data_IF_848583880934
#
_entry.id   IF_848583880934
#
_cell.length_a   1.000
_cell.length_b   1.000
_cell.length_c   1.000
_cell.angle_alpha   90.00
_cell.angle_beta   90.00
_cell.angle_gamma   90.00
#
_symmetry.space_group_name_H-M   'P 1'
#
loop_
_entity.id
_entity.type
_entity.pdbx_description
1 polymer ?
#
# COMPACT_ATOMS: atom_id res chain seq x y z
N UNK A 1 -12.22 -2.56 -9.74
CA UNK A 1 -11.76 -2.66 -11.16
C UNK A 1 -12.72 -3.05 -11.64
N UNK A 2 -13.48 -2.80 -12.59
CA UNK A 2 -14.32 -3.51 -13.76
C UNK A 2 -13.69 -4.83 -13.98
N UNK A 3 -14.42 -6.23 -14.32
CA UNK A 3 -13.54 -7.08 -14.72
C UNK A 3 -12.29 -7.67 -14.07
N UNK A 4 -11.80 -6.87 -12.76
CA UNK A 4 -11.11 -7.71 -12.06
C UNK A 4 -11.92 -8.49 -10.79
N UNK A 5 -11.20 -9.63 -10.06
CA UNK A 5 -11.57 -9.84 -8.99
C UNK A 5 -10.68 -8.72 -7.89
N UNK A 6 -11.56 -8.65 -7.02
CA UNK A 6 -11.11 -7.78 -5.70
C UNK A 6 -9.54 -8.62 -5.23
N UNK A 7 -8.79 -7.18 -4.66
CA UNK A 7 -7.41 -7.81 -3.91
C UNK A 7 -7.14 -6.75 -3.42
N UNK A 8 -6.09 -7.13 -2.54
CA UNK A 8 -5.46 -5.77 -1.33
C UNK A 8 -4.10 -5.59 -2.04
N UNK A 9 -3.91 -4.26 -1.30
CA UNK A 9 -2.41 -3.60 -1.94
C UNK A 9 -1.86 -2.97 -0.46
N UNK A 10 -0.83 -2.45 -0.20
CA UNK A 10 -0.35 -2.20 0.75
C UNK A 10 -0.76 -0.27 0.28
N UNK A 11 -0.90 0.24 1.47
CA UNK A 11 -1.06 1.81 1.56
C UNK A 11 0.06 2.49 0.68
N UNK A 12 -0.09 3.32 -0.74
CA UNK A 12 0.84 4.07 -1.55
C UNK A 12 0.53 4.39 -2.87
N UNK A 13 1.30 4.90 -3.03
CA UNK A 13 0.82 5.31 -4.84
C UNK A 13 2.20 5.89 -5.49
N UNK A 14 1.79 6.79 -6.52
CA UNK A 14 3.03 7.14 -7.78
C UNK A 14 3.36 8.20 -6.70
N UNK A 15 4.79 8.50 -6.80
CA UNK A 15 5.63 9.96 -6.46
C UNK A 15 5.39 10.66 -7.20
N UNK A 16 5.55 12.20 -6.91
CA UNK A 16 4.60 13.01 -7.87
C UNK A 16 6.15 14.20 -8.75
N UNK A 17 5.71 14.54 -9.18
CA UNK A 17 7.41 14.91 -10.05
C UNK A 17 8.39 16.11 -8.83
N UNK A 18 8.95 15.28 -8.36
CA UNK A 18 10.35 16.02 -8.00
C UNK A 18 10.16 15.56 -6.37
N UNK A 19 8.98 14.54 -5.91
CA UNK A 19 9.20 14.06 -4.78
C UNK A 19 10.11 12.30 -5.00
N UNK A 20 10.48 12.69 -3.41
CA UNK A 20 11.60 11.42 -3.03
C UNK A 20 10.17 10.29 -2.57
N UNK A 21 10.59 8.90 -2.25
CA UNK A 21 9.92 8.03 -1.96
C UNK A 21 9.77 8.01 -0.62
N UNK A 22 10.11 8.62 0.11
CA UNK A 22 9.70 8.91 1.55
C UNK A 22 8.53 9.97 2.04
N UNK A 23 8.85 10.95 1.20
CA UNK A 23 7.97 12.31 0.62
C UNK A 23 6.38 11.74 0.44
N UNK A 24 6.37 10.45 -0.81
CA UNK A 24 5.36 9.70 -1.32
C UNK A 24 4.57 9.05 -0.31
N UNK A 25 5.35 8.05 0.36
CA UNK A 25 4.91 7.56 1.04
C UNK A 25 4.52 8.17 2.72
N UNK A 26 4.84 8.79 3.29
CA UNK A 26 3.78 9.99 4.16
C UNK A 26 2.90 10.26 3.41
N UNK A 27 2.82 11.42 2.09
CA UNK A 27 1.52 11.75 1.79
C UNK A 27 0.57 10.83 1.49
N UNK A 28 1.11 9.83 0.97
CA UNK A 28 -0.31 8.43 0.62
C UNK A 28 -0.81 8.06 2.10
N UNK A 29 0.32 7.60 3.14
CA UNK A 29 -0.24 7.29 4.05
C UNK A 29 -1.47 8.03 4.74
N UNK A 30 -1.26 8.70 5.10
CA UNK A 30 -1.94 9.88 5.50
C UNK A 30 -3.29 10.52 4.26
N UNK A 31 -3.52 10.44 3.12
CA UNK A 31 -4.05 10.36 1.61
C UNK A 31 -4.97 9.46 2.22
N UNK A 32 -4.59 8.19 2.00
CA UNK A 32 -5.94 6.75 2.27
C UNK A 32 -5.99 6.55 3.53
N UNK A 33 -5.16 6.98 4.47
CA UNK A 33 -5.37 6.24 5.90
C UNK A 33 -5.59 7.33 7.25
N UNK A 34 -5.29 8.65 6.63
CA UNK A 34 -5.05 9.62 7.55
C UNK A 34 -3.99 9.30 8.72
N UNK A 35 -3.87 8.55 8.95
CA UNK A 35 -2.10 8.60 9.42
C UNK A 35 -1.45 9.60 9.04
N UNK A 36 -0.51 9.69 10.40
CA UNK A 36 0.59 10.70 10.29
C UNK A 36 1.81 10.16 11.12
N UNK A 37 2.86 9.36 10.27
CA UNK A 37 3.79 9.11 10.48
C UNK A 37 5.40 9.71 9.86
N UNK A 38 6.26 8.83 10.30
CA UNK A 38 7.45 8.69 9.39
C UNK A 38 7.36 7.54 9.28
N UNK A 39 8.09 7.34 8.10
CA UNK A 39 8.20 5.93 7.20
C UNK A 39 9.22 5.09 7.64
N UNK A 40 10.36 6.07 7.97
CA UNK A 40 11.54 5.27 8.32
C UNK A 40 12.50 4.82 7.21
N UNK A 41 13.03 3.82 7.47
CA UNK A 41 14.03 3.24 6.24
C UNK A 41 13.01 2.41 5.53
N UNK A 42 13.99 2.78 4.44
CA UNK A 42 13.17 1.70 3.59
C UNK A 42 13.95 0.43 3.78
N UNK A 43 12.40 -0.86 3.75
CA UNK A 43 13.17 -2.09 4.01
C UNK A 43 12.91 -3.27 3.19
N UNK A 44 12.45 -2.78 1.67
CA UNK A 44 12.70 -3.03 0.46
C UNK A 44 11.98 -2.78 -0.78
N UNK A 45 12.80 -3.12 -2.06
CA UNK A 45 12.46 -2.60 -3.32
C UNK A 45 11.85 -3.74 -4.31
N UNK A 46 11.03 -3.17 -5.15
CA UNK A 46 11.06 -4.41 -6.25
C UNK A 46 10.46 -3.36 -7.52
N UNK A 47 10.46 -4.14 -8.49
CA UNK A 47 9.70 -3.34 -9.68
C UNK A 47 9.32 -4.26 -10.87
N UNK A 48 7.93 -4.60 -10.15
CA UNK A 48 6.94 -5.44 -11.24
C UNK A 48 6.18 -4.89 -12.02
N UNK A 49 5.86 -5.44 -13.34
CA UNK A 49 5.38 -5.07 -14.37
C UNK A 49 3.89 -5.35 -14.30
N UNK A 50 3.08 -4.60 -14.52
CA UNK A 50 1.44 -4.56 -14.32
C UNK A 50 0.58 -3.63 -15.18
N UNK A 51 -0.44 -3.89 -15.19
CA UNK A 51 -1.26 -3.31 -16.12
C UNK A 51 -2.25 -2.34 -14.81
N UNK A 52 -2.24 -0.99 -15.14
CA UNK A 52 -3.29 -0.26 -14.21
C UNK A 52 -4.27 -0.14 -13.93
N UNK A 53 -5.36 -0.08 -13.14
CA UNK A 53 -6.66 0.37 -13.68
C UNK A 53 -7.61 0.99 -14.76
N UNK A 54 -6.95 1.85 -15.19
CA UNK A 54 -6.85 2.83 -16.28
C UNK A 54 -6.20 2.02 -17.49
N UNK A 55 -5.59 1.02 -17.53
CA UNK A 55 -5.43 -0.28 -18.71
C UNK A 55 -4.05 0.11 -19.02
N UNK A 56 -3.37 1.27 -17.92
CA UNK A 56 -1.88 2.03 -19.00
C UNK A 56 -0.75 0.17 -18.26
N UNK A 57 0.23 0.01 -18.93
CA UNK A 57 1.23 -1.16 -18.84
C UNK A 57 2.41 -0.07 -18.18
N UNK A 58 2.85 -0.31 -16.65
CA UNK A 58 3.70 -0.13 -15.83
C UNK A 58 4.88 -1.11 -15.59
N UNK A 59 6.33 0.11 -15.22
CA UNK A 59 6.88 -0.70 -14.56
C UNK A 59 7.32 -0.14 -13.18
N UNK A 60 6.67 -0.52 -12.26
CA UNK A 60 6.98 0.53 -11.32
C UNK A 60 8.39 0.49 -10.60
N UNK A 61 8.39 1.13 -10.08
CA UNK A 61 10.11 1.05 -9.01
C UNK A 61 9.45 1.01 -7.39
N UNK A 62 9.10 0.26 -7.21
CA UNK A 62 8.37 0.47 -5.57
C UNK A 62 9.27 0.41 -4.69
N UNK A 63 9.27 1.45 -3.51
CA UNK A 63 9.50 1.49 -2.20
C UNK A 63 8.86 1.02 -1.08
N UNK A 64 8.92 -0.09 -0.12
CA UNK A 64 7.92 -0.52 0.90
C UNK A 64 9.03 0.37 2.26
N UNK A 65 8.17 0.70 3.25
CA UNK A 65 8.63 1.06 4.74
C UNK A 65 7.95 0.69 5.14
N UNK A 66 8.54 0.09 6.35
CA UNK A 66 7.64 -0.77 7.70
C UNK A 66 7.24 0.84 8.75
N UNK A 67 5.87 1.31 8.89
CA UNK A 67 5.45 2.28 9.63
C UNK A 67 4.69 1.42 10.89
N UNK A 68 5.42 1.86 11.75
CA UNK A 68 4.62 1.42 13.91
C UNK A 68 3.74 2.69 13.71
N UNK A 69 2.47 2.51 14.20
CA UNK A 69 1.75 3.53 14.36
C UNK A 69 1.00 2.99 15.78
N UNK A 70 0.98 3.97 16.83
CA UNK A 70 -0.04 3.99 18.23
C UNK A 70 -1.36 3.75 18.37
N UNK A 71 -2.19 4.45 17.24
CA UNK A 71 -3.49 3.53 17.18
C UNK A 71 -4.04 3.23 16.37
N UNK A 72 -4.66 1.74 15.96
CA UNK A 72 -5.12 1.24 14.32
C UNK A 72 -6.25 2.13 13.86
N UNK A 73 -6.13 2.68 13.81
CA UNK A 73 -7.68 4.09 13.29
C UNK A 73 -7.01 4.70 12.29
N UNK A 74 -7.96 4.12 11.10
CA UNK A 74 -8.58 4.93 9.71
C UNK A 74 -9.06 5.44 9.52
N UNK A 75 -9.14 7.23 8.92
CA UNK A 75 -9.91 7.66 8.50
C UNK A 75 -9.97 7.92 6.81
N UNK A 76 -11.11 7.37 6.46
CA UNK A 76 -11.67 7.95 4.97
C UNK A 76 -12.01 8.52 4.59
N UNK A 77 -12.76 9.61 5.63
CA UNK A 77 -13.59 11.00 5.51
C UNK A 77 -13.11 12.10 4.26
N UNK A 78 -11.64 12.12 3.74
CA UNK A 78 -11.12 12.36 3.01
C UNK A 78 -10.70 12.53 1.25
N UNK A 79 -11.24 10.71 1.05
CA UNK A 79 -10.97 9.92 -0.27
C UNK A 79 -11.65 11.15 -1.22
N UNK A 80 -11.31 11.18 -2.31
CA UNK A 80 -11.05 11.43 -3.42
C UNK A 80 -12.81 10.42 -3.77
N UNK A 81 -13.72 10.94 -5.29
CA UNK A 81 -14.67 10.03 -5.28
C UNK A 81 -14.05 9.05 -6.14
N UNK A 82 -13.31 9.01 -6.82
CA UNK A 82 -12.25 7.93 -7.75
C UNK A 82 -11.59 6.72 -6.70
N UNK A 83 -10.94 7.32 -5.80
CA UNK A 83 -10.53 6.46 -4.28
C UNK A 83 -11.47 6.11 -3.54
N UNK A 84 -12.88 6.33 -3.27
CA UNK A 84 -14.20 6.06 -3.24
C UNK A 84 -14.64 4.63 -3.99
N UNK A 85 -14.43 4.68 -5.33
CA UNK A 85 -15.20 4.24 -6.25
C UNK A 85 -14.07 2.65 -6.62
N UNK A 86 -12.78 2.66 -6.01
CA UNK A 86 -11.70 1.66 -6.05
C UNK A 86 -10.86 0.78 -4.41
N UNK A 87 -11.32 1.64 -3.61
CA UNK A 87 -10.93 0.88 -2.25
C UNK A 87 -12.00 1.07 -1.37
N UNK A 88 -12.21 -0.31 -1.36
CA UNK A 88 -13.65 -0.65 -1.37
C UNK A 88 -13.56 -0.99 0.49
N UNK A 89 -12.34 -1.26 1.10
CA UNK A 89 -12.56 -1.36 2.50
C UNK A 89 -10.57 -1.27 2.40
N UNK A 90 -10.75 -1.22 3.90
CA UNK A 90 -10.02 -1.20 4.43
C UNK A 90 -9.81 -2.37 5.59
N UNK A 91 -8.34 -3.00 5.96
CA UNK A 91 -8.25 -3.81 7.61
C UNK A 91 -6.73 -3.69 8.26
N UNK A 92 -6.65 -4.06 8.76
CA UNK A 92 -5.59 -4.51 10.11
C UNK A 92 -5.11 -6.04 9.63
N UNK A 93 -4.30 -6.36 8.86
CA UNK A 93 -4.10 -7.90 9.33
C UNK A 93 -3.23 -8.01 10.37
N UNK A 94 -3.69 -9.70 10.83
CA UNK A 94 -2.85 -10.26 11.70
C UNK A 94 -1.44 -10.93 10.64
N UNK A 95 -0.35 -10.82 11.24
CA UNK A 95 0.71 -11.47 9.66
C UNK A 95 0.52 -12.60 9.51
N UNK A 96 0.05 -13.31 10.66
CA UNK A 96 -0.42 -15.34 10.51
C UNK A 96 -1.44 -15.77 9.33
N UNK A 97 -2.40 -14.57 9.05
CA UNK A 97 -3.40 -14.10 8.44
C UNK A 97 -3.44 -14.03 6.96
N UNK A 98 -1.86 -13.92 6.29
CA UNK A 98 -1.53 -13.17 5.02
C UNK A 98 -1.56 -14.54 4.23
N UNK A 99 -1.03 -15.61 5.18
CA UNK A 99 -0.64 -16.73 3.95
C UNK A 99 -2.11 -17.59 3.32
N UNK A 100 -2.88 -17.70 4.28
CA UNK A 100 -4.45 -18.10 4.06
C UNK A 100 -5.41 -17.06 3.85
N UNK A 101 -5.40 -15.88 2.93
CA UNK A 101 -6.19 -15.31 2.93
C UNK A 101 -6.57 -15.27 1.41
N UNK A 102 -8.32 -15.88 1.31
CA UNK A 102 -8.53 -15.98 0.32
C UNK A 102 -8.81 -15.12 -0.88
N UNK A 103 -8.63 -13.81 -0.47
CA UNK A 103 -8.22 -12.46 -1.46
C UNK A 103 -6.73 -12.56 -2.47
N UNK A 104 -6.21 -12.00 -3.29
CA UNK A 104 -4.91 -12.20 -3.59
C UNK A 104 -4.25 -10.54 -3.10
N UNK A 105 -3.34 -10.87 -2.31
CA UNK A 105 -2.49 -9.71 -1.28
C UNK A 105 -1.48 -9.50 -2.53
N UNK A 106 -0.85 -8.08 -2.81
CA UNK A 106 0.10 -7.61 -3.12
C UNK A 106 0.93 -6.72 -2.48
N UNK A 107 2.31 -7.01 -2.03
CA UNK A 107 2.99 -7.87 -2.78
C UNK A 107 3.14 -9.17 -2.69
N UNK A 108 3.19 -10.11 -3.46
CA UNK A 108 3.01 -11.31 -2.78
C UNK A 108 4.44 -11.44 -1.69
N UNK A 109 5.05 -11.05 -1.95
CA UNK A 109 6.32 -11.11 -0.79
C UNK A 109 6.23 -10.04 0.74
N UNK A 110 4.65 -9.88 0.79
CA UNK A 110 4.38 -8.91 1.72
C UNK A 110 5.06 -9.26 3.26
N UNK A 111 4.61 -10.61 3.88
CA UNK A 111 4.61 -11.17 5.02
C UNK A 111 6.25 -11.43 4.89
N UNK A 112 7.35 -11.66 3.92
CA UNK A 112 8.61 -12.21 3.97
C UNK A 112 9.35 -10.89 4.46
N UNK A 113 8.41 -10.37 3.74
CA UNK A 113 9.13 -8.37 3.89
C UNK A 113 9.28 -8.21 5.33
N UNK A 114 8.02 -7.83 5.56
CA UNK A 114 7.40 -7.97 7.02
C UNK A 114 8.42 -8.29 8.10
N UNK A 115 8.61 -9.79 8.22
CA UNK A 115 9.20 -10.43 8.78
C UNK A 115 10.82 -10.22 8.92
N UNK A 116 11.55 -10.34 7.46
CA UNK A 116 12.94 -10.08 7.86
C UNK A 116 13.12 -8.81 8.60
N UNK A 117 12.25 -7.70 8.54
CA UNK A 117 12.19 -6.32 9.40
C UNK A 117 12.37 -6.82 10.90
N UNK A 118 11.55 -7.52 11.71
CA UNK A 118 11.28 -7.71 12.79
C UNK A 118 12.18 -8.53 13.44
N UNK A 119 13.03 -9.64 12.67
CA UNK A 119 13.58 -9.68 12.90
C UNK A 119 15.35 -9.40 13.25
#
# INVERSE_FOLDING_TARGET
IPGRAPFWVTTGGECEAGENYEDAARRELFEETGITADPGEQIARTTPEFVTPEGEPVRADERYFLVRVAEPVIDTSRHTALERAWMNEHRWFALDELDDWHEALYPESLRTMIERQLA
#
